data_IF_272314608969
#
_entry.id   IF_272314608969
#
_cell.length_a   1.000
_cell.length_b   1.000
_cell.length_c   1.000
_cell.angle_alpha   90.00
_cell.angle_beta   90.00
_cell.angle_gamma   90.00
#
_symmetry.space_group_name_H-M   'P 1'
#
loop_
_entity.id
_entity.type
_entity.pdbx_description
1 polymer ?
#
# COMPACT_ATOMS: atom_id res chain seq x y z
N UNK A 1 9.36 -19.79 7.61
CA UNK A 1 9.79 -19.12 6.83
C UNK A 1 9.72 -19.29 5.26
N UNK A 2 9.57 -20.57 4.85
CA UNK A 2 9.47 -21.08 3.55
C UNK A 2 8.52 -20.22 2.97
N UNK A 3 7.06 -20.36 3.36
CA UNK A 3 6.19 -19.69 3.09
C UNK A 3 5.65 -18.18 2.38
N UNK A 4 6.92 -17.54 3.63
CA UNK A 4 6.63 -16.06 3.48
C UNK A 4 7.57 -15.64 2.09
N UNK A 5 8.77 -16.41 1.81
CA UNK A 5 9.78 -16.18 0.73
C UNK A 5 9.05 -16.98 -0.51
N UNK A 6 8.41 -17.58 -0.67
CA UNK A 6 7.94 -18.58 -1.89
C UNK A 6 6.51 -17.23 -2.59
N UNK A 7 5.79 -16.62 -1.18
CA UNK A 7 5.28 -15.72 -2.01
C UNK A 7 5.73 -14.57 -2.27
N UNK A 8 6.96 -14.22 -1.84
CA UNK A 8 7.51 -12.81 -2.01
C UNK A 8 8.03 -13.29 -3.69
N UNK A 9 8.22 -14.41 -3.89
CA UNK A 9 9.33 -14.63 -4.90
C UNK A 9 7.91 -14.80 -6.05
N UNK A 10 6.99 -14.48 -5.79
CA UNK A 10 5.48 -15.48 -6.65
C UNK A 10 4.98 -13.33 -6.72
N UNK A 11 5.49 -12.38 -6.01
CA UNK A 11 4.87 -11.42 -6.03
C UNK A 11 5.38 -10.13 -7.27
N UNK A 12 4.18 -9.74 -7.84
CA UNK A 12 4.94 -8.49 -8.59
C UNK A 12 5.41 -7.46 -7.72
N UNK A 13 6.59 -6.48 -7.65
CA UNK A 13 7.54 -5.85 -6.60
C UNK A 13 7.08 -4.00 -7.79
N UNK A 14 6.92 -3.51 -6.68
CA UNK A 14 6.55 -2.01 -7.28
C UNK A 14 7.75 -1.77 -6.47
N UNK A 15 8.56 -1.08 -7.96
CA UNK A 15 10.07 -0.16 -7.16
C UNK A 15 10.04 0.98 -6.39
N UNK A 16 11.11 1.28 -5.52
CA UNK A 16 11.16 3.08 -4.66
C UNK A 16 11.22 3.83 -5.86
N UNK A 17 10.84 4.13 -6.74
CA UNK A 17 10.96 5.14 -8.00
C UNK A 17 11.00 6.55 -6.87
N UNK A 18 11.52 7.36 -8.06
CA UNK A 18 11.57 9.07 -7.16
C UNK A 18 9.64 9.55 -7.45
N UNK A 19 9.20 8.98 -8.57
CA UNK A 19 7.59 8.97 -8.83
C UNK A 19 7.26 8.53 -7.36
N UNK A 20 7.10 7.02 -6.91
CA UNK A 20 6.89 6.52 -5.99
C UNK A 20 6.65 7.41 -4.66
N UNK A 21 8.18 7.98 -4.58
CA UNK A 21 8.63 8.97 -3.65
C UNK A 21 7.87 10.04 -3.49
N UNK A 22 7.45 10.71 -4.43
CA UNK A 22 6.60 11.51 -4.33
C UNK A 22 5.02 11.86 -3.96
N UNK A 23 4.70 10.51 -4.45
CA UNK A 23 3.18 9.97 -4.57
C UNK A 23 3.16 10.15 -2.41
N UNK A 24 4.30 8.90 -2.08
CA UNK A 24 4.09 8.74 -0.82
C UNK A 24 4.10 10.50 0.06
N UNK A 25 4.74 11.32 -0.45
CA UNK A 25 4.95 12.63 0.20
C UNK A 25 3.33 13.39 0.32
N UNK A 26 2.49 12.71 -0.81
CA UNK A 26 1.43 13.73 -0.87
C UNK A 26 0.74 12.80 0.17
N UNK A 27 0.94 11.47 0.19
CA UNK A 27 0.07 10.59 1.25
C UNK A 27 0.56 11.13 2.77
N UNK A 28 1.43 11.26 3.03
CA UNK A 28 1.77 12.03 4.34
C UNK A 28 0.98 13.24 4.74
N UNK A 29 0.75 14.10 3.60
CA UNK A 29 -0.13 15.22 3.73
C UNK A 29 -1.54 15.08 4.02
N UNK A 30 -1.87 14.02 3.81
CA UNK A 30 -3.55 13.38 3.99
C UNK A 30 -3.87 12.51 4.78
N UNK A 31 -2.93 11.51 5.26
CA UNK A 31 -3.03 10.94 6.46
C UNK A 31 -2.31 11.18 7.66
N UNK A 32 -2.14 10.50 8.51
CA UNK A 32 -1.37 10.16 9.54
C UNK A 32 -0.49 9.07 9.73
N UNK A 33 0.09 8.69 8.56
CA UNK A 33 1.44 7.81 8.35
C UNK A 33 2.63 7.85 8.00
N UNK A 34 3.59 6.77 8.68
CA UNK A 34 5.06 7.17 8.74
C UNK A 34 5.53 6.96 6.85
N UNK A 35 6.50 7.35 7.16
CA UNK A 35 7.20 7.45 5.36
C UNK A 35 7.05 6.08 4.94
N UNK A 36 7.44 5.17 5.64
CA UNK A 36 7.51 3.53 4.97
C UNK A 36 6.02 3.09 4.89
N UNK A 37 5.02 3.52 5.69
CA UNK A 37 3.41 3.16 5.19
C UNK A 37 2.77 4.00 3.99
N UNK A 38 3.34 5.21 4.07
CA UNK A 38 3.05 5.39 2.42
C UNK A 38 4.01 5.31 1.86
N UNK A 39 5.10 4.97 1.38
CA UNK A 39 5.18 4.11 0.39
C UNK A 39 4.78 2.94 0.10
N UNK A 40 4.26 2.45 1.59
CA UNK A 40 3.11 0.67 1.20
C UNK A 40 1.95 1.39 0.56
N UNK A 41 1.29 2.52 1.11
CA UNK A 41 0.05 2.55 0.19
C UNK A 41 0.13 3.49 -1.01
N UNK A 42 1.67 4.06 -1.33
CA UNK A 42 1.98 4.60 -2.66
C UNK A 42 2.10 3.31 -4.01
N UNK A 43 2.62 2.65 -3.25
CA UNK A 43 2.79 0.91 -3.80
C UNK A 43 1.29 0.33 -4.49
N UNK A 44 0.50 0.04 -3.76
CA UNK A 44 -0.64 -0.21 -4.32
C UNK A 44 -1.66 0.73 -5.21
N UNK A 45 -1.69 1.96 -4.41
CA UNK A 45 -2.23 2.70 -5.78
C UNK A 45 -1.60 2.47 -7.01
N UNK A 46 -0.25 2.42 -6.82
CA UNK A 46 0.02 2.66 -8.29
C UNK A 46 0.28 1.12 -9.08
N UNK A 47 0.01 -0.12 -7.80
CA UNK A 47 -0.52 -1.27 -8.69
C UNK A 47 -1.77 -1.20 -9.12
N UNK A 48 -2.86 -0.85 -8.71
CA UNK A 48 -3.98 -0.95 -9.25
C UNK A 48 -3.96 0.59 -9.81
N UNK A 49 -3.05 0.86 -10.83
CA UNK A 49 -3.39 1.99 -11.75
C UNK A 49 -4.80 3.29 -10.98
N UNK A 50 -4.15 3.43 -9.75
CA UNK A 50 -4.76 4.86 -8.96
C UNK A 50 -6.46 4.29 -9.01
N UNK A 51 -6.92 3.03 -9.19
CA UNK A 51 -8.58 2.79 -9.36
C UNK A 51 -8.63 1.76 -8.10
N UNK A 52 -8.43 2.07 -6.97
CA UNK A 52 -8.13 0.37 -5.68
C UNK A 52 -9.90 -0.14 -5.64
N UNK A 53 -10.78 0.27 -5.91
CA UNK A 53 -12.31 -0.02 -5.79
C UNK A 53 -12.43 -1.65 -6.62
N UNK A 54 -12.65 -2.66 -5.61
CA UNK A 54 -12.52 -3.75 -5.77
C UNK A 54 -11.16 -4.73 -5.67
N UNK A 55 -10.13 -3.74 -5.60
CA UNK A 55 -8.94 -4.21 -4.75
C UNK A 55 -9.13 -4.42 -3.66
N UNK A 56 -7.90 -5.13 -2.86
CA UNK A 56 -7.94 -5.52 -1.43
C UNK A 56 -6.42 -5.33 -1.38
N UNK A 57 -6.28 -4.63 -0.09
CA UNK A 57 -5.31 -3.91 0.87
C UNK A 57 -5.23 -4.98 1.98
N UNK A 58 -4.20 -5.78 2.11
CA UNK A 58 -3.87 -6.65 3.40
C UNK A 58 -2.67 -6.71 4.43
N UNK A 59 -3.69 -5.86 5.36
CA UNK A 59 -2.02 -5.08 6.49
C UNK A 59 -2.98 -4.99 7.94
N UNK A 60 -2.42 -5.40 8.78
CA UNK A 60 -2.47 -5.57 10.48
C UNK A 60 -2.41 -4.25 10.90
N UNK A 61 -1.49 -3.33 10.46
CA UNK A 61 -1.30 -1.87 11.05
C UNK A 61 -2.92 -0.81 11.18
N UNK A 62 -3.40 -0.60 12.27
CA UNK A 62 -4.52 0.23 12.26
C UNK A 62 -4.17 1.79 11.47
N UNK A 63 -2.85 1.95 11.12
CA UNK A 63 -3.39 3.66 10.41
C UNK A 63 -2.92 3.13 9.09
N UNK A 64 -2.64 2.26 8.76
CA UNK A 64 -2.21 1.76 7.46
C UNK A 64 -3.41 1.77 6.90
N UNK A 65 -4.47 0.59 7.27
CA UNK A 65 -5.61 0.10 7.16
C UNK A 65 -6.72 1.47 6.85
N UNK A 66 -6.42 2.36 8.14
CA UNK A 66 -7.60 3.18 7.92
C UNK A 66 -7.56 4.44 6.44
N UNK A 67 -6.31 4.50 6.66
CA UNK A 67 -5.37 5.36 5.29
C UNK A 67 -6.22 4.64 4.09
N UNK A 68 -5.35 3.52 3.69
CA UNK A 68 -5.91 2.42 2.76
C UNK A 68 -7.07 2.43 2.02
N UNK A 69 -8.18 1.95 3.56
CA UNK A 69 -9.62 2.26 3.23
C UNK A 69 -10.18 3.71 2.51
N UNK A 70 -9.85 4.55 3.43
CA UNK A 70 -10.03 5.96 2.97
C UNK A 70 -9.67 6.48 1.33
N UNK A 71 -8.66 5.78 0.89
CA UNK A 71 -7.83 5.59 -0.57
C UNK A 71 -9.13 4.73 -0.98
N UNK A 72 -9.54 4.09 -0.91
CA UNK A 72 -10.83 3.08 -1.60
C UNK A 72 -10.53 2.00 -1.62
N UNK A 73 -9.82 1.06 -0.86
CA UNK A 73 -8.89 -0.18 -0.94
C UNK A 73 -10.33 -0.99 0.32
N UNK A 74 -10.85 -2.38 -0.52
CA UNK A 74 -11.06 -2.79 0.70
C UNK A 74 -9.80 -3.49 1.94
N UNK A 75 -9.88 -3.99 2.91
CA UNK A 75 -9.26 -4.12 4.05
C UNK A 75 -9.44 -5.54 4.27
N UNK A 76 -8.02 -6.21 4.67
CA UNK A 76 -7.94 -8.00 4.94
C UNK A 76 -6.89 -7.66 5.72
N UNK A 77 -7.05 -8.47 6.97
CA UNK A 77 -8.58 -9.39 7.03
C UNK A 77 -9.58 -8.24 7.76
N UNK A 78 -10.57 -8.87 7.93
CA UNK A 78 -11.99 -7.26 8.13
C UNK A 78 -11.88 -6.37 9.29
#
# INVERSE_FOLDING_TARGET
>A
MRRLVDLMDSSDVVPPTATLRERAGRLLGAHPLRAGDALQLAAALASSEDSPQGTTFVCLDTRLRDAARREGFAILPA
#
